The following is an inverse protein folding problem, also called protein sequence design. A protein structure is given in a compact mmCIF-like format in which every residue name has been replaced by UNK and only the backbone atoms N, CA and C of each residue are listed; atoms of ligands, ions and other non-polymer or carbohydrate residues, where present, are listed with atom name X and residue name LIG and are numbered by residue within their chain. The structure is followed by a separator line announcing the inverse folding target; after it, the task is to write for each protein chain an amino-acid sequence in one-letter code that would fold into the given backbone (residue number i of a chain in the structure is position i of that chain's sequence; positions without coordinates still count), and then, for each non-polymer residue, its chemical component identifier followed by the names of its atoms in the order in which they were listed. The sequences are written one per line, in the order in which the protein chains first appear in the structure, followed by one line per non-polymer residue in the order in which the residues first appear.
data_IF_187461834691
#
_entry.id   IF_187461834691
#
_cell.length_a   1.000
_cell.length_b   1.000
_cell.length_c   1.000
_cell.angle_alpha   90.00
_cell.angle_beta   90.00
_cell.angle_gamma   90.00
#
_symmetry.space_group_name_H-M   'P 1'
#
loop_
_entity.id
_entity.type
_entity.pdbx_description
1 polymer ?
#
# COMPACT_ATOMS: atom_id res chain seq x y z
N UNK A 1 7.77 -22.00 32.35
CA UNK A 1 8.04 -21.10 31.15
C UNK A 1 7.40 -19.86 31.38
N UNK A 2 8.95 -19.10 30.90
CA UNK A 2 8.75 -17.87 31.04
C UNK A 2 8.07 -17.29 28.96
N UNK A 3 6.85 -16.56 29.26
CA UNK A 3 6.35 -16.57 28.15
C UNK A 3 6.94 -14.65 27.90
N UNK A 4 7.42 -14.69 26.77
CA UNK A 4 7.97 -13.32 26.65
C UNK A 4 7.04 -12.59 26.81
N UNK A 5 6.69 -11.21 27.22
CA UNK A 5 6.16 -9.93 27.11
C UNK A 5 6.05 -9.32 26.34
N UNK A 6 7.12 -9.26 25.17
CA UNK A 6 7.14 -9.03 23.67
C UNK A 6 6.32 -9.70 22.93
N UNK A 7 5.85 -11.01 23.22
CA UNK A 7 4.91 -11.93 22.30
C UNK A 7 3.63 -11.24 23.09
N UNK A 8 3.06 -10.42 24.30
CA UNK A 8 1.81 -9.84 24.26
C UNK A 8 1.85 -8.71 23.97
N UNK A 9 2.93 -7.83 23.76
CA UNK A 9 3.16 -6.41 22.96
C UNK A 9 2.82 -6.58 21.36
N UNK A 10 2.73 -7.74 20.53
CA UNK A 10 2.10 -7.48 19.49
C UNK A 10 1.03 -7.57 19.23
N UNK A 11 0.40 -6.09 18.58
CA UNK A 11 -0.71 -5.69 18.46
C UNK A 11 -1.38 -6.76 17.69
N UNK A 12 -2.96 -6.64 17.47
CA UNK A 12 -3.91 -7.68 16.88
C UNK A 12 -2.95 -8.39 15.48
N UNK A 13 -3.17 -9.35 15.06
CA UNK A 13 -2.73 -10.27 13.92
C UNK A 13 -2.88 -9.25 12.82
N UNK A 14 -1.67 -8.86 12.05
CA UNK A 14 -2.02 -8.40 11.05
C UNK A 14 -3.27 -8.86 9.81
N UNK A 15 -4.26 -7.89 9.67
CA UNK A 15 -4.85 -8.04 8.24
C UNK A 15 -3.81 -9.46 7.02
N UNK A 16 -4.56 -10.28 6.63
CA UNK A 16 -3.95 -10.80 5.16
C UNK A 16 -3.89 -9.94 4.27
N UNK A 17 -3.51 -9.99 3.07
CA UNK A 17 -2.77 -9.32 1.63
C UNK A 17 -4.48 -8.59 1.70
N UNK A 18 -5.34 -9.26 1.58
CA UNK A 18 -6.69 -8.59 1.09
C UNK A 18 -7.76 -8.46 2.22
N UNK A 19 -7.41 -8.96 3.35
CA UNK A 19 -8.82 -7.93 4.41
C UNK A 19 -8.36 -7.00 4.62
N UNK A 20 -9.41 -6.29 5.00
CA UNK A 20 -9.78 -4.75 4.89
C UNK A 20 -8.50 -3.89 4.07
N UNK A 21 -7.94 -4.49 3.11
CA UNK A 21 -7.14 -3.73 1.75
C UNK A 21 -7.83 -2.90 1.24
N UNK A 22 -9.06 -2.83 0.97
CA UNK A 22 -10.22 -1.42 0.23
C UNK A 22 -11.06 -0.96 1.23
N UNK A 23 -10.94 0.55 1.28
CA UNK A 23 -11.36 1.47 2.19
C UNK A 23 -11.75 2.53 1.11
N UNK A 24 -13.07 2.83 1.94
CA UNK A 24 -13.88 3.82 1.68
C UNK A 24 -12.93 5.18 1.75
N UNK A 25 -13.07 6.30 1.17
CA UNK A 25 -12.34 7.67 2.03
C UNK A 25 -13.08 7.93 3.40
N UNK A 26 -14.29 8.18 3.53
CA UNK A 26 -15.27 7.98 4.87
C UNK A 26 -14.97 7.06 5.88
N UNK A 27 -14.57 5.81 5.29
CA UNK A 27 -14.25 4.67 6.34
C UNK A 27 -12.80 4.67 6.53
N UNK A 28 -11.65 5.22 6.21
CA UNK A 28 -10.03 5.03 6.31
C UNK A 28 -9.98 5.55 7.63
N UNK A 29 -10.16 6.72 8.80
CA UNK A 29 -10.01 7.03 9.99
C UNK A 29 -10.42 5.87 10.51
N UNK A 30 -11.17 5.52 10.50
CA UNK A 30 -12.26 4.59 11.40
C UNK A 30 -11.44 2.82 11.09
N UNK A 31 -11.06 2.78 9.93
CA UNK A 31 -10.08 1.46 10.00
C UNK A 31 -8.83 1.63 10.36
N UNK A 32 -8.11 2.66 10.17
CA UNK A 32 -6.67 3.49 11.50
C UNK A 32 -6.70 3.00 12.05
N UNK A 33 -7.59 3.13 13.43
CA UNK A 33 -8.15 3.67 14.65
C UNK A 33 -8.09 2.19 14.75
N UNK A 34 -9.01 0.88 14.12
CA UNK A 34 -9.06 0.25 14.58
C UNK A 34 -8.22 -1.26 14.38
N UNK A 35 -6.91 -0.86 13.82
CA UNK A 35 -5.65 -0.92 13.76
C UNK A 35 -4.68 -0.34 15.05
N UNK A 36 -4.62 0.16 15.57
CA UNK A 36 -3.88 1.40 16.41
C UNK A 36 -3.28 2.03 15.15
N UNK A 37 -3.37 2.59 14.29
CA UNK A 37 -2.39 3.14 13.42
C UNK A 37 -2.68 4.37 13.02
N UNK A 38 -1.91 5.56 13.17
CA UNK A 38 -2.23 6.81 13.28
C UNK A 38 -2.87 7.49 12.22
N UNK A 39 -3.52 8.62 12.20
CA UNK A 39 -4.06 9.18 11.05
C UNK A 39 -2.76 9.50 10.19
N UNK A 40 -3.36 9.47 9.06
CA UNK A 40 -2.38 9.30 7.35
C UNK A 40 -2.43 10.63 6.94
N UNK A 41 -1.31 11.23 6.70
CA UNK A 41 -1.06 12.72 6.29
C UNK A 41 -0.74 12.91 5.13
N UNK A 42 -1.60 13.34 4.19
CA UNK A 42 -2.05 14.11 2.92
C UNK A 42 -0.53 14.82 2.71
N UNK A 43 0.50 14.68 1.71
CA UNK A 43 1.57 15.68 1.45
C UNK A 43 1.09 16.19 0.15
N UNK A 44 1.06 17.68 -0.13
CA UNK A 44 1.45 18.78 -1.14
C UNK A 44 2.32 17.45 -2.31
N UNK A 45 1.26 17.95 -3.46
CA UNK A 45 1.59 17.35 -4.38
C UNK A 45 2.51 17.80 -5.72
N UNK A 46 3.58 17.63 -5.93
CA UNK A 46 4.52 18.32 -7.42
C UNK A 46 3.46 18.62 -8.58
N UNK A 47 3.63 19.89 -8.81
CA UNK A 47 2.34 20.47 -10.27
C UNK A 47 2.84 19.99 -11.22
N UNK A 48 4.12 19.03 -11.69
CA UNK A 48 4.77 19.08 -12.91
C UNK A 48 4.28 17.20 -12.68
N UNK A 49 4.68 16.42 -11.85
CA UNK A 49 4.42 14.50 -11.90
C UNK A 49 3.29 14.68 -11.21
N UNK A 50 2.34 15.80 -10.38
CA UNK A 50 0.58 15.17 -10.13
C UNK A 50 1.28 14.39 -8.31
N UNK A 51 2.52 14.01 -8.20
CA UNK A 51 2.53 13.01 -6.77
C UNK A 51 3.73 13.63 -5.80
N UNK A 52 3.85 13.71 -4.33
CA UNK A 52 4.43 14.47 -3.67
C UNK A 52 6.04 14.42 -3.76
N UNK A 53 6.76 14.87 -3.08
CA UNK A 53 8.08 15.03 -2.98
C UNK A 53 8.51 13.46 -2.05
N UNK A 54 10.16 12.87 -2.45
CA UNK A 54 10.51 11.94 -2.03
C UNK A 54 10.95 12.48 -0.51
N UNK A 55 11.27 13.63 -0.20
CA UNK A 55 11.67 13.88 0.65
C UNK A 55 10.79 14.29 2.21
N UNK A 56 9.45 14.45 1.41
CA UNK A 56 8.54 15.08 2.46
C UNK A 56 7.69 13.60 2.94
N UNK A 57 7.61 12.61 1.66
CA UNK A 57 7.08 11.11 2.12
C UNK A 57 8.03 10.61 2.92
N UNK A 58 9.46 10.80 3.13
CA UNK A 58 10.80 9.84 3.98
C UNK A 58 10.39 10.73 4.92
N UNK A 59 10.46 11.92 5.27
CA UNK A 59 9.78 12.68 6.95
C UNK A 59 8.32 11.77 7.29
N UNK A 60 7.58 11.94 7.17
CA UNK A 60 6.53 11.47 7.38
C UNK A 60 6.50 9.28 7.87
N UNK A 61 7.15 8.95 6.42
CA UNK A 61 7.03 7.80 6.70
C UNK A 61 8.16 7.42 7.72
N UNK A 62 9.44 8.11 8.49
CA UNK A 62 10.31 7.86 9.45
C UNK A 62 9.57 8.48 10.69
N UNK A 63 8.31 9.06 10.72
CA UNK A 63 7.40 9.30 11.91
C UNK A 63 5.95 8.16 11.88
N UNK A 64 6.72 7.32 11.76
CA UNK A 64 5.99 5.95 11.67
C UNK A 64 4.30 6.17 11.09
N UNK A 65 3.99 6.98 10.35
CA UNK A 65 3.08 7.69 9.79
C UNK A 65 2.54 7.38 8.61
N UNK A 66 1.58 6.78 8.22
CA UNK A 66 0.61 6.59 6.39
C UNK A 66 0.96 7.52 5.87
N UNK A 67 0.98 7.82 4.75
CA UNK A 67 1.05 8.78 3.43
C UNK A 67 -0.01 8.55 2.52
N UNK A 68 -1.18 9.59 2.00
CA UNK A 68 -1.93 9.32 1.66
C UNK A 68 -1.57 9.78 -0.09
N UNK A 69 -1.44 8.96 -0.94
CA UNK A 69 -0.84 9.31 -2.47
C UNK A 69 -2.17 9.15 -3.52
N UNK A 70 -2.33 10.53 -4.30
CA UNK A 70 -3.03 10.47 -5.53
C UNK A 70 -1.70 9.20 -6.71
N UNK A 71 -2.21 7.78 -7.36
CA UNK A 71 -1.36 6.89 -8.11
C UNK A 71 -1.80 7.20 -9.90
N UNK A 72 -2.96 7.61 -9.98
CA UNK A 72 -3.25 7.82 -11.40
C UNK A 72 -2.46 8.60 -12.33
N UNK A 73 -1.46 9.40 -11.68
CA UNK A 73 -0.08 10.18 -12.75
C UNK A 73 0.49 9.43 -13.05
N UNK A 74 0.84 8.36 -11.77
CA UNK A 74 2.24 7.23 -12.11
C UNK A 74 1.78 6.14 -12.88
N UNK A 75 0.65 5.40 -12.52
CA UNK A 75 0.08 4.27 -13.28
C UNK A 75 0.20 4.13 -14.46
N UNK A 76 0.93 2.57 -15.01
CA UNK A 76 0.94 2.39 -16.52
C UNK A 76 1.48 3.07 -17.69
N UNK A 77 2.50 4.50 -17.07
CA UNK A 77 2.59 5.39 -17.82
C UNK A 77 4.27 5.30 -18.02
N UNK A 78 5.09 6.41 -18.85
CA UNK A 78 6.43 6.46 -18.59
C UNK A 78 6.47 8.11 -18.36
N UNK A 79 7.80 8.22 -18.22
CA UNK A 79 8.12 10.07 -17.86
C UNK A 79 7.90 10.19 -16.12
N UNK A 80 8.29 11.29 -15.90
CA UNK A 80 8.49 12.06 -14.67
C UNK A 80 7.61 11.46 -12.90
N UNK A 81 6.21 11.32 -13.83
CA UNK A 81 4.86 10.76 -12.79
C UNK A 81 5.71 9.22 -12.24
N UNK A 82 5.65 8.85 -13.54
CA UNK A 82 5.74 7.15 -13.32
C UNK A 82 7.49 6.53 -12.84
N UNK A 83 8.54 7.68 -12.97
CA UNK A 83 9.34 7.56 -12.10
C UNK A 83 9.33 8.03 -10.61
N UNK A 84 8.75 8.77 -10.75
CA UNK A 84 7.94 9.29 -8.90
C UNK A 84 7.26 8.45 -8.61
N UNK A 85 6.46 7.68 -9.35
CA UNK A 85 5.36 6.35 -8.17
C UNK A 85 6.86 5.15 -7.85
N UNK A 86 7.67 5.06 -9.33
CA UNK A 86 8.48 3.57 -8.39
C UNK A 86 9.68 4.62 -7.21
N UNK A 87 10.26 5.83 -7.48
CA UNK A 87 10.79 5.78 -6.21
C UNK A 87 9.93 5.56 -4.90
N UNK A 88 8.55 6.16 -5.04
CA UNK A 88 8.01 6.07 -3.88
C UNK A 88 8.02 4.78 -2.94
N UNK A 89 7.51 4.03 -4.12
CA UNK A 89 7.44 2.47 -3.73
C UNK A 89 8.81 1.92 -3.08
N UNK A 90 9.68 2.15 -3.53
CA UNK A 90 11.20 1.67 -3.42
C UNK A 90 11.05 2.62 -1.72
N UNK A 91 11.24 3.88 -2.22
CA UNK A 91 11.33 4.74 -0.21
C UNK A 91 10.52 3.72 0.55
N UNK A 92 8.95 3.76 0.03
CA UNK A 92 8.39 3.06 1.41
C UNK A 92 8.84 1.68 2.06
N UNK A 93 9.08 0.86 1.31
CA UNK A 93 10.08 -0.35 1.04
C UNK A 93 11.45 -0.59 1.76
N UNK A 94 11.31 1.17 2.09
CA UNK A 94 12.94 1.08 2.83
C UNK A 94 13.22 2.20 4.06
N UNK A 95 11.62 2.88 4.07
CA UNK A 95 11.64 3.78 4.88
C UNK A 95 10.47 3.18 6.49
N UNK A 96 9.90 2.49 6.12
CA UNK A 96 8.96 2.29 7.54
C UNK A 96 9.54 0.69 8.00
N UNK A 97 9.27 0.65 9.22
CA UNK A 97 9.23 -0.88 10.42
C UNK A 97 7.65 -0.86 10.90
N UNK A 98 6.83 -1.28 10.15
CA UNK A 98 5.39 -1.74 10.54
C UNK A 98 4.03 -1.20 9.76
N UNK A 99 3.34 -2.12 10.34
CA UNK A 99 1.95 -2.02 9.94
C UNK A 99 1.49 -0.60 10.38
N UNK A 100 0.89 -0.06 8.85
CA UNK A 100 0.35 1.28 9.28
C UNK A 100 0.92 2.58 8.92
N UNK A 101 2.49 2.39 8.14
CA UNK A 101 3.01 3.36 8.03
C UNK A 101 3.75 3.73 6.52
N UNK A 102 2.88 3.04 5.70
CA UNK A 102 3.07 2.89 4.61
C UNK A 102 2.49 4.01 3.48
N UNK A 103 2.54 3.44 2.31
CA UNK A 103 1.90 4.50 1.18
C UNK A 103 -0.26 3.98 1.72
N UNK A 104 -0.74 4.55 1.58
CA UNK A 104 -2.12 4.67 1.44
C UNK A 104 -2.57 5.48 -0.30
N UNK A 105 -2.64 4.69 -0.89
CA UNK A 105 -3.08 5.08 -2.12
C UNK A 105 -4.14 5.26 -2.56
N UNK A 106 -4.46 6.58 -3.56
CA UNK A 106 -6.11 6.28 -4.17
C UNK A 106 -6.07 5.81 -4.98
N UNK A 107 -7.14 5.16 -5.17
CA UNK A 107 -7.45 3.85 -6.52
C UNK A 107 -8.64 4.33 -7.04
N UNK A 108 -9.19 3.84 -8.21
CA UNK A 108 -10.03 3.78 -9.21
C UNK A 108 -10.98 2.29 -9.15
N UNK A 109 -9.72 1.47 -9.18
CA UNK A 109 -10.03 0.08 -9.74
C UNK A 109 -9.04 -0.81 -8.82
N UNK A 110 -10.07 -2.21 -9.23
CA UNK A 110 -8.45 -3.29 -8.46
C UNK A 110 -7.80 -3.59 -9.73
N UNK A 111 -7.77 -3.22 -10.78
CA UNK A 111 -6.48 -3.19 -11.44
C UNK A 111 -5.22 -2.44 -10.85
N UNK A 112 -5.27 -0.86 -10.79
CA UNK A 112 -4.51 -0.15 -9.76
C UNK A 112 -3.86 -0.77 -8.68
N UNK A 113 -4.75 -1.14 -7.95
CA UNK A 113 -4.22 -2.02 -6.57
C UNK A 113 -3.45 -3.51 -7.07
N UNK A 114 -3.70 -4.18 -7.83
CA UNK A 114 -2.80 -5.26 -8.02
C UNK A 114 -1.56 -4.81 -8.77
N UNK A 115 -1.32 -3.62 -9.35
CA UNK A 115 -0.60 -2.82 -9.95
C UNK A 115 0.41 -2.23 -8.97
N UNK A 116 -0.24 -1.88 -7.83
CA UNK A 116 0.88 -1.21 -6.75
C UNK A 116 1.21 -2.20 -5.85
N UNK A 117 0.46 -3.57 -4.99
CA UNK A 117 1.33 -4.37 -4.80
C UNK A 117 2.06 -5.68 -5.84
N UNK A 118 1.75 -5.56 -6.86
CA UNK A 118 3.60 -6.14 -7.83
C UNK A 118 4.44 -4.94 -7.57
N UNK A 119 4.12 -3.83 -8.06
CA UNK A 119 5.25 -2.57 -7.47
C UNK A 119 5.70 -2.60 -6.17
N UNK A 120 4.99 -2.62 -5.24
CA UNK A 120 5.73 -2.87 -3.74
C UNK A 120 6.33 -4.32 -3.28
N UNK A 121 6.18 -5.46 -4.14
CA UNK A 121 7.20 -6.40 -3.61
C UNK A 121 8.34 -6.35 -4.47
N UNK A 122 8.27 -5.89 -6.00
CA UNK A 122 9.11 -5.77 -6.45
C UNK A 122 10.53 -4.57 -6.30
N UNK A 123 10.03 -3.45 -5.09
CA UNK A 123 10.81 -2.79 -4.75
C UNK A 123 11.16 -3.22 -3.14
N UNK A 124 10.36 -3.93 -2.53
CA UNK A 124 10.94 -4.80 -1.71
C UNK A 124 12.57 -5.99 -2.38
N UNK A 125 11.70 -6.65 -2.91
CA UNK A 125 13.06 -7.48 -3.44
C UNK A 125 14.14 -7.15 -4.70
N UNK A 126 14.42 -6.03 -4.86
CA UNK A 126 15.24 -5.10 -5.32
C UNK A 126 14.70 -5.62 -7.29
N UNK A 127 13.59 -6.25 -7.73
CA UNK A 127 12.84 -6.38 -8.79
C UNK A 127 12.40 -5.33 -9.12
N UNK A 128 12.21 -5.02 -11.16
CA UNK A 128 11.83 -4.51 -11.60
C UNK A 128 10.86 -3.94 -11.24
N UNK A 129 10.54 -2.78 -10.57
CA UNK A 129 9.15 -2.34 -10.30
C UNK A 129 8.30 -1.46 -11.50
N UNK A 130 8.73 -1.26 -12.31
CA UNK A 130 8.04 -0.93 -13.63
C UNK A 130 7.78 -2.14 -14.23
N UNK A 131 7.80 -3.23 -14.76
CA UNK A 131 7.47 -4.04 -15.11
C UNK A 131 6.67 -4.79 -14.39
N UNK A 132 6.28 -4.67 -12.98
CA UNK A 132 5.75 -4.85 -12.05
C UNK A 132 4.09 -4.31 -12.00
N UNK A 133 4.40 -3.14 -12.00
CA UNK A 133 3.67 -2.13 -12.46
C UNK A 133 2.64 -2.10 -13.85
N UNK A 134 3.31 -2.16 -14.50
CA UNK A 134 2.95 -2.86 -15.94
C UNK A 134 1.73 -3.98 -16.03
N UNK A 135 2.52 -4.84 -15.88
CA UNK A 135 2.20 -6.49 -15.51
C UNK A 135 2.18 -7.28 -14.41
N UNK A 136 0.98 -7.07 -13.38
CA UNK A 136 0.88 -7.21 -12.04
C UNK A 136 0.34 -9.07 -12.05
N UNK A 137 0.60 -9.70 -11.55
CA UNK A 137 0.38 -10.96 -11.12
C UNK A 137 -0.36 -11.39 -9.81
N UNK A 138 -1.83 -11.38 -9.63
CA UNK A 138 -2.40 -11.51 -8.96
C UNK A 138 -2.61 -12.51 -7.98
N UNK A 139 -2.43 -13.67 -8.61
CA UNK A 139 -1.89 -15.03 -8.81
C UNK A 139 -0.62 -15.77 -7.74
N UNK A 140 0.38 -15.18 -8.45
CA UNK A 140 1.75 -15.23 -7.72
C UNK A 140 1.41 -14.12 -6.41
N UNK A 141 1.35 -12.85 -6.30
CA UNK A 141 0.65 -12.26 -4.79
C UNK A 141 0.11 -13.11 -3.63
N UNK A 142 -0.85 -13.75 -4.49
CA UNK A 142 -1.99 -14.54 -3.21
C UNK A 142 -1.25 -16.24 -3.04
N UNK A 143 -0.36 -16.59 -3.82
CA UNK A 143 0.50 -17.52 -3.47
C UNK A 143 1.48 -17.29 -2.63
N UNK A 144 1.98 -16.27 -2.37
CA UNK A 144 3.21 -15.70 -1.57
C UNK A 144 2.86 -16.53 0.06
N UNK A 145 3.81 -16.37 0.79
CA UNK A 145 3.86 -17.07 2.21
C UNK A 145 2.63 -15.68 3.00
N UNK A 146 1.67 -15.96 4.17
CA UNK A 146 1.33 -15.23 4.82
C UNK A 146 2.36 -13.68 5.27
N UNK A 147 3.75 -14.41 5.99
CA UNK A 147 4.29 -13.35 6.05
C UNK A 147 5.11 -12.20 5.33
N UNK A 148 4.69 -12.98 4.02
CA UNK A 148 5.44 -11.99 2.67
C UNK A 148 4.21 -11.09 2.52
N UNK A 149 3.07 -11.76 2.62
CA UNK A 149 1.87 -10.75 2.14
C UNK A 149 1.63 -10.15 3.36
N UNK A 150 1.66 -9.79 4.49
CA UNK A 150 1.70 -8.74 6.30
C UNK A 150 2.73 -7.78 5.55
N UNK A 151 3.80 -8.51 5.04
CA UNK A 151 5.11 -7.28 4.79
C UNK A 151 5.05 -6.29 3.59
N UNK A 152 3.75 -6.78 2.54
CA UNK A 152 3.37 -6.15 1.62
C UNK A 152 2.77 -5.06 2.08
N UNK A 153 1.87 -5.21 3.23
CA UNK A 153 0.96 -4.27 3.95
C UNK A 153 1.87 -3.37 4.86
N UNK A 154 3.42 -3.12 4.86
CA UNK A 154 4.07 -2.48 5.56
C UNK A 154 4.38 -1.61 4.43
N UNK A 155 4.56 -1.80 2.56
CA UNK A 155 4.66 -0.80 1.77
C UNK A 155 3.32 -0.14 1.90
N UNK A 156 2.40 -0.72 1.27
CA UNK A 156 0.81 -0.57 1.02
C UNK A 156 -0.45 -0.29 1.81
N UNK A 157 -0.25 0.05 2.51
CA UNK A 157 -0.73 -0.04 3.98
C UNK A 157 -2.47 -0.20 4.33
N UNK A 158 -3.46 0.13 2.66
CA UNK A 158 -4.30 0.01 2.89
C UNK A 158 -4.58 1.05 0.71
N UNK A 159 -5.79 0.90 -0.20
CA UNK A 159 -5.89 1.66 -1.10
C UNK A 159 -7.51 2.17 -0.59
N UNK A 160 -7.21 3.50 -0.39
CA UNK A 160 -8.89 4.33 -0.56
C UNK A 160 -9.58 4.21 -1.85
N UNK A 161 -9.97 3.66 -2.16
CA UNK A 161 -11.38 4.19 -3.46
C UNK A 161 -12.71 4.86 -2.99
N UNK A 162 -13.37 5.37 -4.55
CA UNK A 162 -14.45 6.17 -4.16
C UNK A 162 -15.53 5.15 -3.64
N UNK A 163 -16.13 5.78 -2.82
CA UNK A 163 -17.43 5.15 -2.14
C UNK A 163 -18.28 4.40 -3.11
N UNK A 164 -18.79 4.81 -4.08
CA UNK A 164 -19.32 4.12 -5.15
C UNK A 164 -18.98 2.87 -5.81
N UNK A 165 -17.34 2.78 -5.79
CA UNK A 165 -16.59 1.73 -6.25
C UNK A 165 -16.11 0.82 -5.53
N UNK A 166 -16.48 1.26 -4.23
CA UNK A 166 -16.19 -0.01 -2.83
C UNK A 166 -16.48 -1.80 -2.91
N UNK A 167 -17.91 -1.52 -3.18
CA UNK A 167 -18.33 -2.97 -3.26
C UNK A 167 -17.74 -3.92 -4.73
N UNK A 168 -17.71 -2.96 -5.85
CA UNK A 168 -17.10 -3.62 -6.99
C UNK A 168 -15.54 -4.14 -7.24
N UNK A 169 -14.93 -3.32 -6.34
CA UNK A 169 -13.22 -3.37 -6.31
C UNK A 169 -12.94 -4.28 -5.25
N UNK A 170 -13.97 -4.58 -4.30
CA UNK A 170 -13.63 -5.53 -3.60
C UNK A 170 -14.24 -6.77 -3.69
N UNK A 171 -14.90 -6.98 -4.37
CA UNK A 171 -15.74 -8.05 -5.27
C UNK A 171 -14.62 -8.35 -6.40
N UNK A 172 -13.87 -8.03 -7.46
CA UNK A 172 -13.02 -8.20 -8.02
C UNK A 172 -11.27 -8.52 -7.56
N UNK A 173 -11.39 -7.89 -6.51
CA UNK A 173 -10.33 -8.61 -5.48
C UNK A 173 -10.13 -9.80 -5.12
N UNK A 174 -11.43 -10.21 -4.57
CA UNK A 174 -12.03 -11.34 -4.37
C UNK A 174 -11.89 -12.69 -5.45
N UNK A 175 -12.48 -12.31 -6.50
CA UNK A 175 -12.59 -12.86 -7.66
C UNK A 175 -11.39 -13.56 -7.94
N UNK A 176 -10.23 -12.94 -7.85
CA UNK A 176 -8.95 -13.12 -8.34
C UNK A 176 -8.03 -14.47 -7.72
N UNK A 177 -8.83 -14.45 -6.32
CA UNK A 177 -8.36 -15.74 -5.11
C UNK A 177 -9.12 -16.91 -5.39
N UNK A 178 -9.87 -17.38 -6.25
CA UNK A 178 -10.80 -17.94 -6.65
C UNK A 178 -10.16 -18.86 -7.65
N UNK A 179 -10.34 -19.95 -8.38
CA UNK A 179 -9.29 -20.93 -9.14
C UNK A 179 -10.73 -20.95 -10.66
#
# INVERSE_FOLDING_TARGET
MTVSLELLSRGPSRPDLLEDLVVAGSGLAATLLRWSAPEPVEVPTDPVTGLPGHDAVAEVLAADTAVVIDVAPGLGGTGAAADRLVDLLALAAHSGVGFGSGLIPRCTDAGQIWALLAGAVAAMTGGDVRAALVAPDPAALLALPRAAREAIRDVVTCAVVPEESLEGVSADLASAGRP
#
